data_IF_249406662080
#
_entry.id   IF_249406662080
#
_cell.length_a   1.000
_cell.length_b   1.000
_cell.length_c   1.000
_cell.angle_alpha   90.00
_cell.angle_beta   90.00
_cell.angle_gamma   90.00
#
_symmetry.space_group_name_H-M   'P 1'
#
loop_
_entity.id
_entity.type
_entity.pdbx_description
1 polymer ?
#
# COMPACT_ATOMS: atom_id res chain seq x y z
N UNK A 1 3.49 23.37 -3.51
CA UNK A 1 4.80 23.18 -3.84
C UNK A 1 5.05 23.38 -4.83
N UNK A 2 5.85 24.20 -5.77
CA UNK A 2 6.63 24.12 -7.18
C UNK A 2 7.94 23.34 -7.20
N UNK A 3 7.93 22.20 -7.63
CA UNK A 3 9.26 21.49 -8.17
C UNK A 3 9.59 21.67 -9.61
N UNK A 4 11.16 22.27 -9.35
CA UNK A 4 11.94 22.39 -10.84
C UNK A 4 12.48 21.27 -10.93
N UNK A 5 12.94 21.75 -12.72
CA UNK A 5 13.00 20.29 -13.31
C UNK A 5 14.06 19.29 -12.78
N UNK A 6 15.32 20.53 -12.58
CA UNK A 6 16.32 19.24 -11.74
C UNK A 6 16.10 18.96 -10.38
N UNK A 7 15.23 19.22 -9.68
CA UNK A 7 14.70 18.60 -8.49
C UNK A 7 13.74 16.91 -9.03
N UNK A 8 12.94 17.70 -9.99
CA UNK A 8 12.18 15.97 -10.07
C UNK A 8 13.43 15.15 -11.02
N UNK A 9 13.98 15.85 -11.74
CA UNK A 9 15.14 14.82 -12.23
C UNK A 9 16.08 14.28 -11.35
N UNK A 10 16.54 14.72 -10.46
CA UNK A 10 17.26 13.95 -8.96
C UNK A 10 16.76 13.23 -8.58
N UNK A 11 15.13 13.31 -8.08
CA UNK A 11 14.51 12.40 -7.43
C UNK A 11 13.86 10.84 -8.22
N UNK A 12 14.12 11.35 -9.61
CA UNK A 12 13.28 9.85 -10.31
C UNK A 12 14.75 8.97 -10.78
N UNK A 13 15.77 9.64 -11.35
CA UNK A 13 17.24 9.66 -11.52
C UNK A 13 18.27 9.86 -10.64
N UNK A 14 18.43 8.98 -9.62
CA UNK A 14 19.30 9.67 -8.33
C UNK A 14 20.93 8.98 -9.28
N UNK A 15 22.14 10.11 -9.30
CA UNK A 15 23.06 9.75 -9.96
C UNK A 15 23.23 9.75 -11.18
N UNK A 16 22.53 9.85 -12.25
CA UNK A 16 22.38 9.99 -13.66
C UNK A 16 22.93 11.48 -13.99
N UNK A 17 23.32 11.97 -15.13
CA UNK A 17 23.36 12.97 -15.53
C UNK A 17 22.23 13.79 -15.90
N UNK A 18 22.30 14.65 -14.97
CA UNK A 18 20.84 15.63 -14.72
C UNK A 18 20.82 16.53 -15.33
N UNK A 19 21.20 17.04 -16.70
CA UNK A 19 21.32 17.70 -18.13
C UNK A 19 20.65 17.25 -18.90
N UNK A 20 21.11 16.09 -18.66
CA UNK A 20 20.48 14.93 -19.98
C UNK A 20 18.80 14.93 -19.59
N UNK A 21 18.54 14.32 -18.15
CA UNK A 21 18.08 13.85 -17.74
C UNK A 21 16.49 14.76 -17.92
N UNK A 22 16.96 16.46 -17.32
CA UNK A 22 16.53 17.62 -17.44
C UNK A 22 15.46 17.44 -18.65
N UNK A 23 16.44 17.48 -19.36
CA UNK A 23 15.65 17.25 -21.00
C UNK A 23 14.25 16.42 -21.25
N UNK A 24 14.47 15.43 -20.46
CA UNK A 24 13.07 14.24 -20.26
C UNK A 24 11.87 14.79 -19.98
N UNK A 25 12.50 15.55 -18.56
CA UNK A 25 11.20 16.14 -18.24
C UNK A 25 10.08 16.16 -18.89
N UNK A 26 10.24 17.27 -19.57
CA UNK A 26 9.49 18.05 -20.42
C UNK A 26 8.62 17.07 -21.23
N UNK A 27 9.59 16.39 -21.66
CA UNK A 27 8.60 15.16 -22.40
C UNK A 27 7.69 13.92 -21.82
N UNK A 28 7.96 13.64 -20.35
CA UNK A 28 7.57 13.10 -19.25
C UNK A 28 5.96 13.52 -18.77
N UNK A 29 6.37 14.95 -18.65
CA UNK A 29 5.02 15.80 -18.20
C UNK A 29 4.23 15.74 -19.36
N UNK A 30 4.62 15.89 -20.55
CA UNK A 30 3.39 16.49 -21.56
C UNK A 30 2.90 14.70 -21.44
N UNK A 31 3.49 13.75 -22.14
CA UNK A 31 2.85 12.42 -22.21
C UNK A 31 1.80 12.52 -20.45
N UNK A 32 2.24 12.26 -19.28
CA UNK A 32 1.42 12.66 -18.46
C UNK A 32 0.25 13.17 -18.50
N UNK A 33 0.30 14.44 -18.99
CA UNK A 33 -0.90 15.05 -18.99
C UNK A 33 -2.01 14.91 -20.45
N UNK A 34 -1.39 14.32 -21.20
CA UNK A 34 -1.69 13.29 -22.61
C UNK A 34 -3.08 12.08 -21.47
N UNK A 35 -1.88 11.18 -20.84
CA UNK A 35 -2.79 10.69 -20.23
C UNK A 35 -3.35 11.21 -19.42
N UNK A 36 -3.43 11.73 -18.35
CA UNK A 36 -4.32 12.24 -17.67
C UNK A 36 -5.85 12.99 -17.88
N UNK A 37 -5.15 13.73 -19.16
CA UNK A 37 -6.50 14.39 -19.98
C UNK A 37 -7.89 13.75 -20.34
N UNK A 38 -7.68 11.91 -20.37
CA UNK A 38 -8.43 11.27 -20.91
C UNK A 38 -9.25 11.06 -19.61
N UNK A 39 -9.17 11.39 -18.11
CA UNK A 39 -9.76 10.67 -17.32
C UNK A 39 -10.01 12.00 -16.71
N UNK A 40 -9.63 13.52 -17.01
CA UNK A 40 -10.52 13.92 -15.89
C UNK A 40 -10.31 15.20 -16.86
N UNK A 41 -11.12 16.13 -16.69
CA UNK A 41 -10.99 17.83 -17.52
C UNK A 41 -10.24 18.71 -17.04
N UNK A 42 -9.71 18.33 -16.01
CA UNK A 42 -8.92 19.40 -15.54
C UNK A 42 -7.36 18.90 -15.10
N UNK A 43 -6.33 20.11 -15.91
CA UNK A 43 -4.75 19.57 -15.68
C UNK A 43 -4.18 19.43 -13.87
N UNK A 44 -3.95 17.85 -14.05
CA UNK A 44 -3.11 18.12 -12.49
C UNK A 44 -1.99 18.67 -12.16
N UNK A 45 -1.14 18.38 -13.64
CA UNK A 45 0.10 19.31 -13.41
C UNK A 45 -0.12 19.98 -14.18
N UNK A 46 0.15 21.88 -13.04
CA UNK A 46 0.71 23.01 -14.06
C UNK A 46 2.50 23.47 -14.13
N UNK A 47 2.61 24.08 -15.13
CA UNK A 47 3.77 24.51 -15.42
C UNK A 47 3.95 26.46 -14.83
N UNK A 48 4.71 26.82 -13.62
CA UNK A 48 5.15 27.86 -13.33
C UNK A 48 6.20 28.36 -13.56
N UNK A 49 6.55 29.11 -13.83
CA UNK A 49 7.93 30.04 -14.61
C UNK A 49 9.59 29.25 -14.04
N UNK A 50 9.10 28.86 -12.67
CA UNK A 50 10.13 28.21 -12.01
C UNK A 50 10.38 26.46 -12.06
N UNK A 51 9.24 26.00 -12.57
CA UNK A 51 8.87 24.31 -12.96
C UNK A 51 7.86 24.17 -12.93
N UNK A 52 7.46 22.91 -12.22
CA UNK A 52 5.97 22.12 -12.16
C UNK A 52 5.32 22.52 -10.83
N UNK A 53 3.70 22.39 -10.82
CA UNK A 53 2.77 22.31 -9.87
C UNK A 53 1.84 21.36 -9.90
N UNK A 54 1.50 20.75 -8.90
CA UNK A 54 0.12 19.79 -8.71
C UNK A 54 -1.17 21.27 -8.86
N UNK A 55 -2.05 21.02 -9.44
CA UNK A 55 -2.96 22.09 -9.87
C UNK A 55 -3.54 22.31 -8.40
N UNK A 56 -3.34 23.73 -7.63
CA UNK A 56 -3.71 24.13 -6.24
C UNK A 56 -4.86 23.77 -5.91
N UNK A 57 -6.34 23.88 -7.29
CA UNK A 57 -7.41 23.76 -7.02
C UNK A 57 -8.34 22.23 -7.09
N UNK A 58 -6.84 21.58 -7.43
CA UNK A 58 -7.20 19.56 -6.87
C UNK A 58 -6.70 19.39 -5.31
N UNK A 59 -8.00 19.11 -5.31
CA UNK A 59 -7.58 18.00 -3.75
C UNK A 59 -7.08 16.31 -3.95
N UNK A 60 -5.91 16.31 -4.27
CA UNK A 60 -5.04 15.30 -4.70
C UNK A 60 -4.72 14.16 -3.81
N UNK A 61 -5.09 12.98 -3.77
CA UNK A 61 -5.18 12.17 -2.67
C UNK A 61 -4.39 10.84 -3.17
N UNK A 62 -3.30 10.09 -2.77
CA UNK A 62 -2.86 8.87 -3.20
C UNK A 62 -3.94 7.57 -2.10
N UNK A 63 -3.85 7.00 -2.72
CA UNK A 63 -4.13 5.47 -1.84
C UNK A 63 -3.42 5.48 -0.61
N UNK A 64 -2.35 5.67 -0.78
CA UNK A 64 -1.15 5.57 0.45
C UNK A 64 -1.73 6.64 1.36
N UNK A 65 -1.57 7.60 0.83
CA UNK A 65 -2.11 8.44 2.34
C UNK A 65 -3.60 8.53 2.43
N UNK A 66 -4.29 7.57 1.64
CA UNK A 66 -5.83 7.37 2.35
C UNK A 66 -5.30 6.41 3.24
N UNK A 67 -4.98 5.39 3.53
CA UNK A 67 -4.71 4.62 3.90
C UNK A 67 -4.01 4.85 5.19
N UNK A 68 -3.40 5.95 5.36
CA UNK A 68 -2.52 6.36 6.10
C UNK A 68 -3.39 7.14 6.93
N UNK A 69 -4.38 7.84 6.77
CA UNK A 69 -5.18 8.48 7.47
C UNK A 69 -6.66 7.73 7.62
N UNK A 70 -7.00 6.67 7.52
CA UNK A 70 -7.83 5.67 7.59
C UNK A 70 -7.49 4.54 8.98
N UNK A 71 -5.75 4.24 9.16
CA UNK A 71 -4.72 3.83 9.74
C UNK A 71 -4.95 4.69 11.58
N UNK A 72 -4.77 5.48 10.95
CA UNK A 72 -4.79 6.88 11.87
C UNK A 72 -5.72 6.79 12.95
N UNK A 73 -7.03 6.99 12.01
CA UNK A 73 -8.44 6.89 12.75
C UNK A 73 -8.49 5.91 13.55
N UNK A 74 -8.31 4.78 12.86
CA UNK A 74 -8.52 3.05 13.17
C UNK A 74 -7.67 3.49 15.25
N UNK A 75 -6.29 3.52 14.78
CA UNK A 75 -5.84 3.07 16.06
C UNK A 75 -6.06 4.64 17.05
N UNK A 76 -6.85 5.61 16.86
CA UNK A 76 -7.54 6.31 17.89
C UNK A 76 -9.05 6.19 18.35
N UNK A 77 -9.61 5.03 17.32
CA UNK A 77 -10.56 4.78 17.37
C UNK A 77 -10.80 3.87 18.85
N UNK A 78 -12.02 4.07 19.86
CA UNK A 78 -12.11 3.45 21.02
C UNK A 78 -13.22 2.36 20.88
N UNK A 79 -14.47 2.65 20.01
CA UNK A 79 -15.16 1.89 20.04
C UNK A 79 -14.18 0.27 18.85
N UNK A 80 -14.35 -0.88 19.52
CA UNK A 80 -14.10 -1.74 18.51
C UNK A 80 -14.62 -2.55 17.04
N UNK A 81 -15.88 -1.56 17.07
CA UNK A 81 -16.53 -1.75 15.67
C UNK A 81 -15.64 -0.84 14.50
N UNK A 82 -15.87 0.60 15.40
CA UNK A 82 -15.07 1.27 14.62
C UNK A 82 -13.69 1.20 14.15
N UNK A 83 -13.16 0.33 15.33
CA UNK A 83 -11.43 0.22 14.84
C UNK A 83 -11.60 -0.97 13.51
N UNK A 84 -12.46 -1.55 13.88
CA UNK A 84 -12.49 -2.75 12.60
C UNK A 84 -12.83 -2.31 11.29
N UNK A 85 -13.77 -1.65 10.89
CA UNK A 85 -14.51 -0.80 10.33
C UNK A 85 -13.70 0.26 9.03
N UNK A 86 -12.76 1.29 10.13
CA UNK A 86 -11.49 1.81 9.79
C UNK A 86 -10.92 0.88 8.76
N UNK A 87 -10.09 -0.18 9.79
CA UNK A 87 -8.75 -0.65 9.56
C UNK A 87 -9.46 -1.55 8.40
N UNK A 88 -10.11 -2.12 7.63
CA UNK A 88 -10.56 -2.85 6.74
C UNK A 88 -10.78 -1.38 5.97
N UNK A 89 -11.48 -0.86 5.92
CA UNK A 89 -11.10 0.91 4.90
C UNK A 89 -10.10 1.21 4.34
N UNK A 90 -8.65 0.95 5.58
CA UNK A 90 -7.78 1.06 5.12
C UNK A 90 -6.56 -0.23 4.17
N UNK A 91 -6.82 -1.96 4.32
CA UNK A 91 -6.41 -2.33 3.84
C UNK A 91 -7.44 -2.62 2.30
N UNK A 92 -8.24 -2.30 2.14
CA UNK A 92 -8.97 -2.37 0.77
C UNK A 92 -8.26 -1.24 0.01
N UNK A 93 -7.61 0.08 0.41
CA UNK A 93 -7.18 0.50 -0.24
C UNK A 93 -5.23 -0.09 -1.07
N UNK A 94 -4.91 -0.73 -0.70
CA UNK A 94 -3.86 -1.67 -1.13
C UNK A 94 -4.29 -2.72 -2.15
N UNK A 95 -3.98 -2.07 -3.58
CA UNK A 95 -4.10 -3.09 -4.41
C UNK A 95 -3.30 -3.39 -4.93
N UNK A 96 -1.93 -3.70 -4.43
CA UNK A 96 -0.54 -4.37 -4.42
C UNK A 96 0.64 -3.13 -4.37
N UNK A 97 1.43 -3.94 -4.45
CA UNK A 97 2.98 -2.87 -4.74
C UNK A 97 2.67 -2.13 -5.35
N UNK A 98 3.65 -0.75 -4.83
CA UNK A 98 3.30 0.91 -5.19
C UNK A 98 4.14 0.43 -6.37
N UNK A 99 3.95 1.10 -7.48
CA UNK A 99 3.96 1.34 -8.99
C UNK A 99 4.44 0.03 -9.76
N UNK A 100 3.69 -1.14 -9.20
CA UNK A 100 3.58 -2.23 -10.06
C UNK A 100 4.97 -2.83 -10.70
N UNK A 101 4.93 -2.59 -11.68
CA UNK A 101 6.40 -2.96 -12.39
C UNK A 101 7.78 -2.41 -12.27
N UNK A 102 7.76 -1.25 -12.08
CA UNK A 102 8.73 -0.32 -11.87
C UNK A 102 9.08 -0.10 -10.21
N UNK A 103 8.73 -0.87 -9.37
CA UNK A 103 9.02 -1.55 -8.04
C UNK A 103 10.50 -1.76 -7.76
N UNK A 104 10.75 -2.34 -8.43
CA UNK A 104 12.39 -2.58 -8.22
C UNK A 104 13.28 -0.91 -9.13
N UNK A 105 12.91 -0.13 -8.90
CA UNK A 105 13.66 1.43 -9.04
C UNK A 105 13.98 1.87 -7.98
N UNK A 106 15.09 1.96 -7.81
CA UNK A 106 15.99 2.55 -6.29
C UNK A 106 15.41 3.50 -6.06
N UNK A 107 14.60 4.67 -6.30
CA UNK A 107 14.31 5.71 -5.68
C UNK A 107 12.77 5.18 -4.74
N UNK A 108 11.96 3.94 -5.55
CA UNK A 108 10.81 3.94 -5.14
C UNK A 108 10.77 2.76 -4.06
N UNK A 109 11.96 1.75 -4.09
CA UNK A 109 12.00 0.14 -3.46
C UNK A 109 11.80 0.87 -2.11
N UNK A 110 12.36 1.97 -1.03
CA UNK A 110 12.34 2.21 0.38
C UNK A 110 10.73 2.65 0.33
N UNK A 111 10.14 3.05 -0.46
CA UNK A 111 8.57 3.46 -0.55
C UNK A 111 7.66 2.23 -0.57
N UNK A 112 7.98 1.44 -1.44
CA UNK A 112 7.57 0.14 -1.36
C UNK A 112 7.54 -0.64 -0.17
N UNK A 113 8.66 -1.26 0.20
CA UNK A 113 9.00 -1.24 1.24
C UNK A 113 7.87 -1.05 2.50
N UNK A 114 8.07 -0.04 2.77
CA UNK A 114 7.67 0.54 3.79
C UNK A 114 5.97 0.63 3.87
N UNK A 115 5.39 1.12 2.42
CA UNK A 115 4.05 0.99 2.52
C UNK A 115 3.31 -0.47 2.77
N UNK A 116 4.37 -1.40 1.89
CA UNK A 116 4.00 -3.17 2.18
C UNK A 116 3.88 -3.93 4.10
N UNK A 117 4.68 -3.11 4.21
CA UNK A 117 5.10 -3.28 6.08
C UNK A 117 4.16 -2.89 7.01
N UNK A 118 3.48 -1.65 6.43
CA UNK A 118 2.27 -0.58 7.27
C UNK A 118 1.55 -1.68 6.60
N UNK A 119 1.32 -1.76 5.35
CA UNK A 119 -0.33 -3.01 4.74
C UNK A 119 -0.31 -4.57 5.70
N UNK A 120 0.69 -4.95 5.79
CA UNK A 120 1.18 -6.15 6.47
C UNK A 120 0.72 -5.83 8.53
N UNK A 121 0.97 -4.99 8.80
CA UNK A 121 0.92 -4.54 10.12
C UNK A 121 -0.71 -4.03 10.40
N UNK A 122 -0.80 -3.43 9.37
CA UNK A 122 -2.92 -3.43 9.47
C UNK A 122 -3.41 -4.36 9.71
N UNK A 123 -3.17 -5.80 8.65
CA UNK A 123 -3.93 -7.14 8.70
C UNK A 123 -3.87 -7.43 9.82
N UNK A 124 -2.86 -7.64 10.75
CA UNK A 124 -2.23 -8.33 11.78
C UNK A 124 -3.11 -7.43 12.61
N UNK A 125 -3.05 -6.06 13.19
CA UNK A 125 -3.98 -5.30 13.96
C UNK A 125 -5.63 -5.55 13.76
N UNK A 126 -5.97 -5.83 12.42
CA UNK A 126 -7.46 -6.00 12.07
C UNK A 126 -7.25 -7.59 12.72
N UNK A 127 -6.52 -8.58 12.57
CA UNK A 127 -6.71 -9.56 12.81
C UNK A 127 -6.94 -9.78 14.60
N UNK A 128 -5.92 -8.81 15.59
CA UNK A 128 -6.39 -8.99 16.70
C UNK A 128 -7.37 -8.35 17.01
N UNK A 129 -8.08 -7.46 16.31
CA UNK A 129 -9.51 -6.73 16.60
C UNK A 129 -10.41 -7.90 16.70
N UNK A 130 -10.52 -8.41 15.61
CA UNK A 130 -11.36 -9.03 15.38
C UNK A 130 -11.62 -10.63 15.79
N UNK A 131 -10.33 -10.84 16.95
CA UNK A 131 -10.05 -11.55 17.70
C UNK A 131 -10.66 -11.73 19.08
N UNK A 132 -10.83 -10.71 19.48
CA UNK A 132 -11.63 -9.77 20.92
C UNK A 132 -13.13 -9.96 20.27
N UNK A 133 -13.65 -10.12 18.84
CA UNK A 133 -14.97 -10.15 18.57
C UNK A 133 -15.35 -11.97 18.47
N UNK A 134 -14.64 -12.68 18.11
CA UNK A 134 -14.60 -14.19 17.80
C UNK A 134 -14.65 -14.32 16.71
N UNK A 135 -14.61 -13.06 15.47
CA UNK A 135 -14.91 -13.25 14.05
C UNK A 135 -13.54 -14.11 13.27
N UNK A 136 -13.58 -15.40 13.71
CA UNK A 136 -12.74 -16.19 13.15
C UNK A 136 -12.57 -16.60 11.64
N UNK A 137 -13.99 -16.61 11.17
CA UNK A 137 -14.39 -16.35 9.64
C UNK A 137 -13.38 -15.07 9.10
N UNK A 138 -13.41 -13.97 9.22
CA UNK A 138 -13.11 -12.91 8.78
C UNK A 138 -11.75 -12.74 9.33
N UNK A 139 -10.90 -13.14 10.25
CA UNK A 139 -9.45 -13.78 10.80
C UNK A 139 -9.00 -14.42 9.52
N UNK A 140 -9.89 -15.98 9.12
CA UNK A 140 -9.30 -16.71 8.30
C UNK A 140 -8.87 -16.08 6.40
N UNK A 141 -10.07 -15.01 6.63
CA UNK A 141 -9.85 -14.08 5.47
C UNK A 141 -8.90 -13.75 4.98
N UNK A 142 -8.44 -12.54 6.45
CA UNK A 142 -7.59 -11.90 5.99
C UNK A 142 -6.12 -12.43 6.37
N UNK A 143 -6.22 -13.53 6.94
CA UNK A 143 -5.08 -14.53 6.97
C UNK A 143 -4.38 -14.56 5.49
N UNK A 144 -5.63 -15.07 4.85
CA UNK A 144 -5.63 -15.69 3.73
C UNK A 144 -4.69 -14.52 2.59
N UNK A 145 -5.15 -13.46 2.67
CA UNK A 145 -5.15 -12.27 2.23
C UNK A 145 -3.44 -11.95 2.10
N UNK A 146 -3.02 -11.81 3.30
CA UNK A 146 -1.93 -11.76 4.02
C UNK A 146 -0.48 -12.74 3.37
N UNK A 147 -0.78 -13.56 3.40
CA UNK A 147 -0.31 -14.71 2.78
C UNK A 147 0.04 -14.68 0.91
N UNK A 148 -1.24 -14.11 0.38
CA UNK A 148 -0.64 -13.95 -1.14
C UNK A 148 0.15 -12.72 -1.38
N UNK A 149 0.32 -11.86 0.07
CA UNK A 149 1.14 -11.09 -0.56
C UNK A 149 2.47 -11.07 0.11
N UNK A 150 2.75 -11.72 1.31
CA UNK A 150 3.94 -12.31 2.05
C UNK A 150 3.55 -14.06 2.50
N UNK A 151 3.85 -14.57 1.17
CA UNK A 151 3.84 -16.09 1.57
C UNK A 151 5.04 -16.53 2.55
N UNK A 152 5.52 -15.81 2.99
CA UNK A 152 6.63 -16.44 4.09
C UNK A 152 6.46 -15.64 5.20
N UNK A 153 4.90 -15.04 5.65
CA UNK A 153 4.30 -14.41 7.11
C UNK A 153 4.27 -15.46 7.64
N UNK A 154 4.75 -15.30 8.70
CA UNK A 154 4.95 -16.19 9.98
C UNK A 154 3.51 -15.90 10.95
N UNK A 155 2.93 -14.31 10.71
CA UNK A 155 1.74 -14.10 11.08
C UNK A 155 0.69 -14.30 10.50
N UNK A 156 0.65 -14.95 9.22
CA UNK A 156 -0.37 -14.89 8.07
C UNK A 156 -0.77 -16.23 8.67
N UNK A 157 0.28 -17.33 8.67
CA UNK A 157 0.49 -18.62 9.21
C UNK A 157 -0.28 -19.16 10.38
N UNK A 158 -0.09 -18.53 11.34
CA UNK A 158 -0.22 -18.21 12.73
C UNK A 158 -1.77 -17.78 12.70
N UNK A 159 -2.36 -16.81 11.79
CA UNK A 159 -3.60 -16.70 12.72
C UNK A 159 -4.46 -17.43 11.80
N UNK A 160 -3.76 -17.89 10.13
CA UNK A 160 -4.99 -18.64 9.57
C UNK A 160 -5.16 -19.95 10.16
N UNK A 161 -3.92 -20.58 11.18
CA UNK A 161 -4.16 -22.01 11.69
C UNK A 161 -4.64 -21.64 12.65
N UNK A 162 -4.64 -20.67 13.72
CA UNK A 162 -5.44 -20.38 14.90
C UNK A 162 -7.51 -20.05 14.41
N UNK A 163 -7.19 -19.68 13.50
CA UNK A 163 -8.36 -19.51 13.30
C UNK A 163 -9.73 -21.16 12.67
N UNK A 164 -8.71 -21.64 11.98
CA UNK A 164 -9.38 -22.88 11.52
C UNK A 164 -9.75 -24.17 12.89
N UNK A 165 -8.46 -23.62 13.72
CA UNK A 165 -8.68 -24.47 15.13
C UNK A 165 -9.97 -23.94 15.89
N UNK A 166 -10.25 -22.48 15.98
CA UNK A 166 -11.71 -22.07 16.58
C UNK A 166 -13.11 -22.16 15.89
N UNK A 167 -12.60 -22.72 14.86
CA UNK A 167 -14.11 -22.79 13.97
C UNK A 167 -13.86 -24.33 13.79
N UNK A 168 -13.16 -25.24 14.36
CA UNK A 168 -13.26 -26.94 14.67
C UNK A 168 -12.59 -27.53 13.33
N UNK A 169 -11.89 -26.75 12.26
CA UNK A 169 -11.24 -27.52 11.43
C UNK A 169 -10.02 -27.73 11.72
N UNK A 170 -9.52 -28.74 11.97
CA UNK A 170 -7.89 -29.35 13.00
C UNK A 170 -7.58 -30.09 11.85
N UNK A 171 -8.18 -30.59 10.70
CA UNK A 171 -7.43 -31.26 9.76
C UNK A 171 -7.25 -30.33 8.78
N UNK A 172 -7.69 -29.57 8.51
CA UNK A 172 -7.23 -28.30 7.59
C UNK A 172 -6.22 -27.34 8.43
N UNK A 173 -6.16 -27.08 9.60
CA UNK A 173 -5.53 -26.61 10.12
C UNK A 173 -4.01 -27.24 10.40
N UNK A 174 -3.87 -28.42 10.67
CA UNK A 174 -2.41 -29.50 10.06
C UNK A 174 -1.47 -29.67 9.29
N UNK A 175 -2.61 -29.11 7.88
CA UNK A 175 -2.26 -29.00 6.74
C UNK A 175 -2.02 -28.00 6.17
N UNK A 176 -2.02 -26.91 7.22
CA UNK A 176 -1.52 -25.44 6.78
C UNK A 176 -0.37 -25.22 7.66
N UNK A 177 -0.38 -26.03 8.46
CA UNK A 177 0.87 -25.63 9.39
C UNK A 177 2.14 -26.46 8.47
N UNK A 178 1.80 -27.89 7.97
CA UNK A 178 2.78 -28.32 7.19
C UNK A 178 3.34 -27.29 5.62
N UNK A 179 2.39 -26.61 5.45
CA UNK A 179 2.81 -25.80 4.47
C UNK A 179 3.62 -24.48 5.27
N UNK A 180 3.05 -24.34 6.03
CA UNK A 180 4.13 -23.09 7.50
C UNK A 180 5.14 -24.12 7.10
N UNK A 181 5.61 -24.72 6.98
CA UNK A 181 6.85 -25.78 8.15
C UNK A 181 7.58 -25.62 6.50
N UNK A 182 7.14 -26.05 5.10
CA UNK A 182 7.56 -26.24 4.25
C UNK A 182 7.83 -24.46 3.49
N UNK A 183 7.21 -23.39 3.88
CA UNK A 183 7.92 -22.24 3.15
C UNK A 183 8.60 -21.32 4.14
N UNK A 184 8.58 -21.55 5.49
CA UNK A 184 9.44 -20.89 6.57
C UNK A 184 10.78 -21.53 6.91
N UNK A 185 10.97 -22.74 6.46
CA UNK A 185 12.45 -23.42 6.80
C UNK A 185 12.81 -23.76 5.26
#
# INVERSE_FOLDING_TARGET
MTASPREIASAIWPGEDIEATVKNIKGLVYRFRQTFELLSDHRLIESTPTGYQINPRLNVFTDFQLFDKKWSIAMKAADHKEKVEFLKKAIDLYQGPLFGSARDEHWIMSKVVAFEYRYLGAVCELMKTLDLGRDYVCIQHYASKMLLIAPHSIDGYYWMIYAMFQLDHPEMARGELRMAQRNLL
#
